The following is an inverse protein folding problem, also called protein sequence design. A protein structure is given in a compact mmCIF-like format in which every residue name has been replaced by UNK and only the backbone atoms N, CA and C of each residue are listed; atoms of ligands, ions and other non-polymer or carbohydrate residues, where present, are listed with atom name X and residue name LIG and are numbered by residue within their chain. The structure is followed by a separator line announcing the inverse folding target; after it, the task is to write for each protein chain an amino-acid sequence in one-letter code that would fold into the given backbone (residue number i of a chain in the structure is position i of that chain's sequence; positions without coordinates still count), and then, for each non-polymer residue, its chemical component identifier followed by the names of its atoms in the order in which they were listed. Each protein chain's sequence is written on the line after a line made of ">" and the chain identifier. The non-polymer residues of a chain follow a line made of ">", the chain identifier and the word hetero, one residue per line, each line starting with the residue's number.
data_IF_063670073159
#
_entry.id   IF_063670073159
#
_cell.length_a   1.000
_cell.length_b   1.000
_cell.length_c   1.000
_cell.angle_alpha   90.00
_cell.angle_beta   90.00
_cell.angle_gamma   90.00
#
_symmetry.space_group_name_H-M   'P 1'
#
loop_
_entity.id
_entity.type
_entity.pdbx_description
1 polymer ?
#
# COMPACT_ATOMS: atom_id res chain seq x y z
N UNK A 1 12.16 16.00 1.72
CA UNK A 1 11.44 16.44 1.08
C UNK A 1 11.55 16.97 -0.60
N UNK A 2 11.08 16.05 -1.30
CA UNK A 2 10.93 16.55 -2.97
C UNK A 2 10.48 17.62 -2.93
N UNK A 3 11.14 19.16 -2.91
CA UNK A 3 10.73 20.35 -3.23
C UNK A 3 9.74 19.95 -4.18
N UNK A 4 8.11 21.01 -4.06
CA UNK A 4 7.65 20.51 -5.63
C UNK A 4 8.35 21.09 -6.72
N UNK A 5 9.21 21.88 -6.93
CA UNK A 5 9.93 22.47 -7.67
C UNK A 5 10.76 21.53 -8.76
N UNK A 6 11.28 20.45 -8.46
CA UNK A 6 11.86 19.54 -9.19
C UNK A 6 11.11 18.53 -9.65
N UNK A 7 9.95 18.26 -8.95
CA UNK A 7 8.88 17.27 -9.63
C UNK A 7 8.30 17.70 -10.72
N UNK A 8 7.96 19.44 -10.74
CA UNK A 8 7.42 20.42 -11.64
C UNK A 8 8.46 20.65 -12.78
N UNK A 9 9.91 20.62 -12.67
CA UNK A 9 10.36 20.96 -13.58
C UNK A 9 10.72 19.73 -14.74
N UNK A 10 10.51 18.43 -14.19
CA UNK A 10 10.80 17.12 -14.77
C UNK A 10 9.74 16.97 -15.71
N UNK A 11 8.39 17.47 -14.63
CA UNK A 11 7.31 17.22 -15.90
C UNK A 11 7.03 18.36 -16.54
N UNK A 12 7.44 19.61 -16.58
CA UNK A 12 7.50 20.61 -17.50
C UNK A 12 8.67 20.47 -18.41
N UNK A 13 9.64 19.67 -18.69
CA UNK A 13 11.01 19.02 -19.95
C UNK A 13 9.83 17.96 -20.30
N UNK A 14 9.25 17.31 -19.17
CA UNK A 14 8.88 15.69 -20.54
C UNK A 14 7.07 16.47 -21.04
N UNK A 15 6.45 17.60 -20.81
CA UNK A 15 5.16 18.22 -21.64
C UNK A 15 5.29 19.06 -22.60
N UNK A 16 6.87 20.07 -22.66
CA UNK A 16 6.32 20.55 -23.80
C UNK A 16 6.50 20.03 -24.90
N UNK A 17 7.45 19.37 -25.49
CA UNK A 17 8.29 19.45 -26.58
C UNK A 17 7.34 17.96 -27.13
N UNK A 18 7.40 16.75 -26.00
CA UNK A 18 7.43 15.39 -26.55
C UNK A 18 6.22 14.93 -26.59
N UNK A 19 4.87 15.72 -25.84
CA UNK A 19 3.76 15.31 -25.71
C UNK A 19 2.88 15.91 -27.34
N UNK A 20 3.22 16.95 -27.67
CA UNK A 20 2.75 17.02 -28.88
C UNK A 20 3.07 16.51 -30.39
N UNK A 21 4.01 15.67 -30.21
CA UNK A 21 4.36 14.67 -31.50
C UNK A 21 3.92 13.29 -31.45
N UNK A 22 3.40 13.21 -29.64
CA UNK A 22 3.56 11.99 -29.34
C UNK A 22 1.84 11.24 -29.64
N UNK A 23 1.47 10.37 -30.42
CA UNK A 23 0.33 9.40 -30.45
C UNK A 23 -0.37 9.57 -29.17
N UNK A 24 -1.80 8.98 -28.73
CA UNK A 24 -2.71 8.78 -27.44
C UNK A 24 -1.55 7.59 -26.88
N UNK A 25 -1.66 6.68 -27.91
CA UNK A 25 -0.94 5.22 -26.96
C UNK A 25 0.76 5.43 -27.26
N UNK A 26 1.11 6.64 -27.68
CA UNK A 26 2.69 6.78 -27.42
C UNK A 26 3.21 7.63 -25.76
N UNK A 27 2.09 8.67 -25.39
CA UNK A 27 1.35 9.21 -24.49
C UNK A 27 1.14 8.01 -23.09
N UNK A 28 0.06 7.07 -23.62
CA UNK A 28 -0.24 6.24 -22.45
C UNK A 28 1.14 5.20 -21.93
N UNK A 29 2.01 4.91 -22.67
CA UNK A 29 3.05 4.03 -22.64
C UNK A 29 4.17 5.09 -22.03
N UNK A 30 4.20 6.47 -21.95
CA UNK A 30 5.47 7.06 -21.33
C UNK A 30 4.85 7.61 -19.78
N UNK A 31 3.25 7.79 -19.75
CA UNK A 31 2.92 7.54 -18.19
C UNK A 31 2.88 6.36 -17.87
N UNK A 32 3.07 4.86 -17.99
CA UNK A 32 3.26 3.80 -17.59
C UNK A 32 4.55 3.68 -17.09
N UNK A 33 5.46 4.45 -18.17
CA UNK A 33 6.92 3.73 -17.75
C UNK A 33 7.75 5.02 -17.54
N UNK A 34 7.37 6.22 -16.97
CA UNK A 34 8.34 7.26 -16.80
C UNK A 34 7.35 7.72 -15.59
N UNK A 35 6.19 8.61 -15.88
CA UNK A 35 5.42 9.39 -15.26
C UNK A 35 4.83 8.72 -14.01
N UNK A 36 4.66 7.14 -14.42
CA UNK A 36 4.19 6.53 -12.81
C UNK A 36 5.83 5.88 -12.34
N UNK A 37 6.14 5.95 -12.94
CA UNK A 37 7.73 5.37 -12.32
C UNK A 37 8.48 6.67 -11.26
N UNK A 38 8.76 8.12 -11.81
CA UNK A 38 9.37 8.85 -11.12
C UNK A 38 8.87 9.29 -9.44
N UNK A 39 7.78 8.87 -8.82
CA UNK A 39 7.43 8.86 -7.50
C UNK A 39 7.70 7.53 -6.90
N UNK A 40 7.75 6.57 -7.36
CA UNK A 40 8.19 4.66 -6.93
C UNK A 40 9.07 5.22 -5.82
N UNK A 41 10.24 5.35 -5.79
CA UNK A 41 11.31 5.45 -4.91
C UNK A 41 10.35 6.34 -3.38
N UNK A 42 10.05 7.33 -3.97
CA UNK A 42 9.86 7.77 -2.53
C UNK A 42 8.52 6.74 -1.87
N UNK A 43 7.55 6.46 -2.69
CA UNK A 43 6.30 5.63 -2.69
C UNK A 43 7.06 4.22 -1.82
N UNK A 44 8.13 3.51 -2.43
CA UNK A 44 8.51 2.40 -1.38
C UNK A 44 8.37 2.85 -0.28
N UNK A 45 8.69 3.75 0.17
CA UNK A 45 9.06 4.54 1.70
C UNK A 45 8.26 5.55 2.66
N UNK A 46 7.42 5.38 1.78
CA UNK A 46 6.41 6.70 2.24
C UNK A 46 5.50 6.87 1.78
N UNK A 47 4.42 6.83 2.52
CA UNK A 47 2.97 6.88 2.41
C UNK A 47 2.72 8.52 1.55
N UNK A 48 1.84 8.57 0.60
CA UNK A 48 2.08 9.52 -0.54
C UNK A 48 0.99 10.33 0.00
N UNK A 49 1.06 11.66 0.40
CA UNK A 49 -0.14 12.64 0.86
C UNK A 49 -1.47 13.16 -0.24
N UNK A 50 -2.21 12.74 0.10
CA UNK A 50 -3.64 13.14 -0.98
C UNK A 50 -3.42 13.89 -1.91
N UNK A 51 -3.07 15.52 -1.37
CA UNK A 51 -2.68 16.38 -2.59
C UNK A 51 -1.66 16.50 -3.52
N UNK A 52 -0.48 15.93 -2.71
CA UNK A 52 0.70 15.24 -3.92
C UNK A 52 -0.38 14.15 -4.73
N UNK A 53 -0.50 13.24 -4.63
CA UNK A 53 -1.01 12.42 -5.32
C UNK A 53 -2.03 13.07 -6.67
N UNK A 54 -3.26 13.76 -6.34
CA UNK A 54 -3.72 14.79 -6.94
C UNK A 54 -3.20 15.71 -7.69
N UNK A 55 -2.72 15.99 -7.58
CA UNK A 55 -1.48 16.65 -8.50
C UNK A 55 -0.52 15.83 -9.16
N UNK A 56 -0.08 14.54 -9.08
CA UNK A 56 0.49 13.75 -9.85
C UNK A 56 -0.74 12.82 -10.80
N UNK A 57 -1.90 12.89 -10.32
CA UNK A 57 -3.02 12.79 -11.34
C UNK A 57 -2.97 13.99 -11.96
N UNK A 58 -3.41 14.77 -11.59
CA UNK A 58 -3.65 15.74 -12.45
C UNK A 58 -2.66 16.54 -13.83
N UNK A 59 -1.33 16.28 -13.48
CA UNK A 59 -0.43 16.20 -14.37
C UNK A 59 -0.08 14.88 -15.38
N UNK A 60 -0.42 13.62 -14.78
CA UNK A 60 -0.58 12.62 -15.91
C UNK A 60 -1.58 12.95 -16.82
N UNK A 61 -2.98 12.80 -15.96
CA UNK A 61 -3.97 12.91 -16.95
C UNK A 61 -3.79 14.34 -18.23
N UNK A 62 -3.42 15.36 -17.43
CA UNK A 62 -3.26 16.79 -18.83
C UNK A 62 -1.97 15.98 -19.45
N UNK A 63 -1.00 15.44 -19.39
CA UNK A 63 -0.21 14.69 -20.34
C UNK A 63 -0.82 14.04 -21.65
N UNK A 64 -1.76 12.91 -20.97
CA UNK A 64 -2.50 12.18 -21.50
C UNK A 64 -3.52 12.86 -22.70
N UNK A 65 -4.34 13.97 -21.83
CA UNK A 65 -5.41 14.41 -22.98
C UNK A 65 -4.68 16.07 -23.83
N UNK A 66 -3.81 16.49 -23.38
CA UNK A 66 -3.89 17.83 -23.96
C UNK A 66 -2.93 17.55 -24.77
N UNK A 67 -1.38 16.92 -24.98
CA UNK A 67 0.25 16.70 -25.27
C UNK A 67 0.76 17.82 -25.36
N UNK A 68 -0.04 19.01 -24.81
CA UNK A 68 0.58 20.50 -24.81
C UNK A 68 0.11 21.23 -24.46
N UNK A 69 0.72 22.28 -23.69
CA UNK A 69 0.44 22.73 -22.81
C UNK A 69 -0.78 24.34 -22.80
N UNK A 70 -0.64 24.58 -24.34
CA UNK A 70 -1.43 25.65 -24.64
C UNK A 70 -2.53 25.22 -24.78
N UNK A 71 -2.87 24.26 -25.77
CA UNK A 71 -3.91 23.53 -25.88
C UNK A 71 -4.97 22.90 -25.29
N UNK A 72 -5.97 23.98 -24.58
CA UNK A 72 -6.88 22.81 -23.56
C UNK A 72 -7.75 22.05 -24.59
N UNK A 73 -7.73 20.50 -24.40
CA UNK A 73 -9.00 19.73 -24.79
C UNK A 73 -9.30 18.97 -24.18
N UNK A 74 -10.93 18.39 -24.37
CA UNK A 74 -11.62 18.09 -23.41
C UNK A 74 -11.43 16.68 -22.81
N UNK A 75 -11.58 16.34 -21.46
CA UNK A 75 -11.15 15.23 -21.14
C UNK A 75 -12.41 14.53 -21.05
N UNK A 76 -12.53 13.25 -22.39
CA UNK A 76 -13.58 12.30 -22.85
C UNK A 76 -13.95 11.46 -21.74
N UNK A 77 -12.86 11.10 -20.41
CA UNK A 77 -13.45 10.42 -19.34
C UNK A 77 -12.50 10.52 -18.36
N UNK A 78 -13.17 10.54 -17.03
CA UNK A 78 -12.69 10.54 -16.03
C UNK A 78 -11.26 9.79 -15.60
N UNK A 79 -10.29 10.21 -14.80
CA UNK A 79 -8.84 9.67 -14.68
C UNK A 79 -9.21 8.19 -13.97
N UNK A 80 -9.94 8.28 -12.85
CA UNK A 80 -10.46 6.83 -12.21
C UNK A 80 -10.59 5.86 -13.55
N UNK A 81 -11.41 6.13 -14.13
CA UNK A 81 -12.02 5.20 -15.15
C UNK A 81 -10.39 4.75 -16.27
N UNK A 82 -10.02 5.77 -16.30
CA UNK A 82 -8.25 5.45 -16.95
C UNK A 82 -7.62 4.83 -16.26
N UNK A 83 -7.21 4.72 -15.18
CA UNK A 83 -7.13 3.74 -14.21
C UNK A 83 -7.39 2.41 -14.10
N UNK A 84 -8.81 2.15 -14.55
CA UNK A 84 -9.09 0.69 -14.53
C UNK A 84 -8.31 -0.06 -15.08
N UNK A 85 -8.11 -1.58 -14.96
CA UNK A 85 -7.60 -2.57 -15.38
C UNK A 85 -8.11 -2.71 -16.81
N UNK A 86 -7.58 -3.37 -17.90
CA UNK A 86 -8.23 -3.51 -19.04
C UNK A 86 -8.90 -4.71 -19.69
N UNK A 87 -8.93 -5.22 -18.53
CA UNK A 87 -10.21 -6.38 -18.33
C UNK A 87 -11.84 -5.56 -18.05
N UNK A 88 -11.45 -4.67 -17.10
CA UNK A 88 -12.76 -3.54 -16.76
C UNK A 88 -12.74 -2.15 -17.41
N UNK A 89 -12.53 -2.36 -18.76
CA UNK A 89 -12.81 -1.54 -19.59
C UNK A 89 -12.54 -0.04 -19.75
N UNK A 90 -10.87 0.08 -18.35
CA UNK A 90 -9.86 0.59 -18.44
C UNK A 90 -8.61 0.88 -19.18
N UNK A 91 -7.52 1.53 -19.32
CA UNK A 91 -6.58 2.08 -19.94
C UNK A 91 -5.55 1.34 -19.41
N UNK A 92 -5.45 0.72 -18.02
CA UNK A 92 -4.52 -0.12 -17.50
C UNK A 92 -3.39 0.92 -16.90
N UNK A 93 -3.81 2.43 -16.51
CA UNK A 93 -2.69 3.16 -16.15
C UNK A 93 -2.80 2.91 -14.79
N UNK A 94 -1.13 3.02 -13.98
CA UNK A 94 -1.17 2.59 -12.92
C UNK A 94 -1.64 3.51 -11.92
N UNK A 95 -2.75 3.14 -11.16
CA UNK A 95 -3.07 4.13 -10.04
C UNK A 95 -2.47 4.01 -8.82
N UNK A 96 -1.75 5.56 -8.68
CA UNK A 96 -0.27 6.05 -7.39
C UNK A 96 -1.01 5.41 -5.90
N UNK A 97 -2.08 5.62 -5.72
CA UNK A 97 -2.37 5.45 -4.72
C UNK A 97 -2.85 3.54 -4.21
N UNK A 98 -3.56 2.88 -5.06
CA UNK A 98 -3.25 1.53 -4.71
C UNK A 98 -1.58 0.92 -5.01
N UNK A 99 -0.82 1.31 -5.66
CA UNK A 99 0.59 0.80 -6.15
C UNK A 99 1.07 1.90 -4.91
N UNK A 100 0.85 2.66 -4.34
CA UNK A 100 1.67 2.83 -2.79
C UNK A 100 1.54 1.84 -1.38
N UNK A 101 0.08 1.71 -1.67
CA UNK A 101 -0.41 0.43 -0.82
C UNK A 101 0.93 -0.69 -0.49
N UNK A 102 0.53 -1.29 -1.84
CA UNK A 102 1.02 -2.43 -2.39
C UNK A 102 2.97 -2.14 -2.16
N UNK A 103 3.84 -0.97 -2.31
CA UNK A 103 4.90 -1.01 -2.03
C UNK A 103 5.05 -0.77 -0.60
N UNK A 104 4.41 -0.72 0.33
CA UNK A 104 4.59 0.05 1.52
C UNK A 104 4.25 -1.88 2.09
N UNK A 105 2.99 -1.96 1.68
CA UNK A 105 2.47 -3.43 2.32
C UNK A 105 3.83 -5.01 2.18
N UNK A 106 4.67 -4.81 0.84
CA UNK A 106 5.49 -5.18 0.70
C UNK A 106 6.82 -5.49 1.49
N UNK A 107 6.53 -4.17 2.55
CA UNK A 107 7.66 -4.22 3.96
C UNK A 107 6.99 -4.79 5.18
N UNK A 108 6.06 -4.55 4.98
CA UNK A 108 4.91 -5.23 6.52
C UNK A 108 4.78 -6.83 5.64
N UNK A 109 5.17 -7.24 4.83
CA UNK A 109 4.95 -8.87 4.34
C UNK A 109 6.55 -9.11 5.09
N UNK A 110 7.71 -8.61 4.18
CA UNK A 110 8.83 -9.25 4.71
C UNK A 110 9.25 -8.86 6.37
N UNK A 111 8.67 -8.11 7.08
CA UNK A 111 8.81 -7.73 8.77
C UNK A 111 8.21 -9.24 9.11
N UNK A 112 6.79 -9.93 8.26
CA UNK A 112 6.45 -10.89 8.54
C UNK A 112 7.05 -12.32 8.31
N UNK A 113 7.27 -12.74 7.27
CA UNK A 113 7.86 -13.25 6.53
C UNK A 113 9.86 -13.76 6.24
N UNK A 114 10.60 -12.51 6.74
CA UNK A 114 12.13 -12.79 6.53
C UNK A 114 12.55 -12.32 7.43
N UNK A 115 14.07 -13.07 7.78
CA UNK A 115 14.87 -12.69 8.77
C UNK A 115 16.10 -12.17 8.16
N UNK A 116 16.05 -11.07 8.47
CA UNK A 116 17.28 -9.84 8.09
C UNK A 116 17.77 -9.25 9.44
N UNK A 117 18.81 -8.59 9.11
CA UNK A 117 19.06 -7.31 9.96
C UNK A 117 18.11 -6.06 10.54
N UNK A 118 17.57 -5.55 8.96
CA UNK A 118 16.21 -4.84 8.85
C UNK A 118 15.67 -4.93 9.46
N UNK A 119 14.86 -6.19 9.36
CA UNK A 119 13.45 -6.61 10.12
C UNK A 119 13.92 -6.68 11.64
N UNK A 120 15.11 -7.44 11.96
CA UNK A 120 15.41 -7.22 13.12
C UNK A 120 15.27 -6.29 14.01
N UNK A 121 16.02 -5.16 13.32
CA UNK A 121 15.94 -3.54 14.18
C UNK A 121 14.72 -2.94 14.17
N UNK A 122 13.75 -3.06 12.81
CA UNK A 122 12.62 -2.83 13.03
C UNK A 122 11.79 -3.85 13.97
N UNK A 123 11.73 -5.19 14.57
CA UNK A 123 11.25 -5.75 15.57
C UNK A 123 11.47 -4.82 16.60
N UNK A 124 12.68 -5.01 17.21
CA UNK A 124 13.48 -4.69 18.08
C UNK A 124 12.69 -3.33 18.33
N UNK A 125 12.81 -2.11 17.83
CA UNK A 125 12.86 -1.04 17.77
C UNK A 125 10.87 -0.85 18.05
N UNK A 126 9.91 -1.24 17.44
CA UNK A 126 8.97 -0.67 17.11
C UNK A 126 7.66 -1.69 18.16
N UNK A 127 8.40 -3.36 17.22
CA UNK A 127 7.18 -4.45 17.92
C UNK A 127 7.64 -4.77 19.38
N UNK A 128 9.13 -5.27 19.78
CA UNK A 128 8.95 -5.66 21.23
C UNK A 128 8.86 -7.37 21.03
N UNK A 129 7.67 -7.60 22.20
CA UNK A 129 7.29 -8.48 22.28
C UNK A 129 5.93 -8.74 21.87
N UNK A 130 5.36 -7.52 20.79
CA UNK A 130 4.29 -7.69 20.12
C UNK A 130 3.76 -8.28 19.06
N UNK A 131 2.57 -8.29 18.29
CA UNK A 131 2.58 -8.92 17.47
C UNK A 131 2.31 -7.26 16.46
N UNK A 132 2.84 -7.51 15.30
CA UNK A 132 2.38 -6.50 14.31
C UNK A 132 1.06 -5.74 14.58
N UNK A 133 0.30 -6.67 14.33
CA UNK A 133 -1.34 -6.07 14.74
C UNK A 133 -1.71 -4.72 15.60
N UNK A 134 -0.88 -5.29 16.78
CA UNK A 134 -1.46 -5.37 18.35
C UNK A 134 -0.57 -3.33 18.44
N UNK A 135 0.48 -3.35 17.48
CA UNK A 135 1.42 -2.32 17.51
C UNK A 135 0.88 -1.25 16.53
N UNK A 136 0.49 0.24 17.40
CA UNK A 136 -0.12 1.46 16.53
C UNK A 136 0.99 2.37 16.61
N UNK A 137 0.98 3.53 15.96
CA UNK A 137 1.28 4.62 15.86
C UNK A 137 1.89 4.77 16.80
N UNK A 138 2.88 6.04 17.31
CA UNK A 138 2.81 6.62 18.21
C UNK A 138 3.55 8.33 17.96
N UNK A 139 3.40 9.10 18.79
CA UNK A 139 4.37 10.37 18.95
C UNK A 139 5.79 10.03 18.38
N UNK A 140 6.48 10.66 17.91
CA UNK A 140 7.88 10.39 18.40
C UNK A 140 8.20 8.92 16.78
N UNK A 141 7.41 8.17 16.38
CA UNK A 141 7.50 7.01 15.56
C UNK A 141 8.66 7.89 13.77
N UNK A 142 9.31 7.04 13.35
CA UNK A 142 9.89 7.50 12.56
C UNK A 142 8.43 7.82 10.81
N UNK A 143 8.67 9.16 10.07
CA UNK A 143 7.97 9.17 8.89
C UNK A 143 7.87 7.53 8.51
N UNK A 144 8.90 6.84 8.05
CA UNK A 144 8.90 5.30 7.35
C UNK A 144 7.83 4.61 8.49
N UNK A 145 7.69 4.46 9.74
CA UNK A 145 6.90 3.28 10.50
C UNK A 145 5.41 4.21 10.58
N UNK A 146 5.74 5.99 10.73
CA UNK A 146 4.19 6.22 10.40
C UNK A 146 3.46 5.79 9.04
N UNK A 147 4.19 5.38 8.15
CA UNK A 147 3.52 5.38 6.73
C UNK A 147 3.47 3.77 6.88
N UNK A 148 4.11 2.81 6.80
CA UNK A 148 3.37 1.51 7.62
C UNK A 148 2.11 1.20 8.31
N UNK A 149 2.31 2.34 9.30
CA UNK A 149 0.87 1.88 10.22
C UNK A 149 -0.49 1.99 9.34
N UNK A 150 -0.22 3.54 8.35
CA UNK A 150 -1.30 3.93 7.33
C UNK A 150 -1.62 2.67 6.92
N UNK A 151 -0.87 2.11 6.02
CA UNK A 151 -1.64 0.84 4.98
C UNK A 151 -1.28 -0.88 5.57
N UNK A 152 -0.98 -0.56 7.25
CA UNK A 152 -1.90 -1.64 8.07
C UNK A 152 -2.60 -2.41 7.75
N UNK A 153 -4.03 -1.60 7.64
CA UNK A 153 -5.17 -2.21 7.93
C UNK A 153 -5.80 -2.79 6.62
N UNK A 154 -5.42 -2.05 5.20
CA UNK A 154 -5.47 -2.58 4.27
C UNK A 154 -5.16 -3.96 3.99
N UNK A 155 -3.24 -4.14 4.40
CA UNK A 155 -2.70 -5.03 4.40
C UNK A 155 -3.32 -6.57 4.82
N UNK A 156 -3.81 -6.40 5.97
CA UNK A 156 -4.50 -7.21 6.47
C UNK A 156 -5.69 -7.68 6.33
N UNK A 157 -6.47 -6.68 5.96
CA UNK A 157 -7.66 -6.59 4.77
C UNK A 157 -7.68 -7.53 3.75
N UNK A 158 -6.59 -6.98 2.91
CA UNK A 158 -6.52 -7.98 1.52
C UNK A 158 -5.36 -8.96 1.90
N UNK A 159 -4.62 -9.14 2.96
CA UNK A 159 -3.96 -10.72 3.27
C UNK A 159 -4.65 -11.55 3.44
N UNK A 160 -4.45 -13.07 3.50
CA UNK A 160 -4.77 -14.03 3.98
C UNK A 160 -3.31 -15.00 4.56
N UNK A 161 -3.57 -15.85 5.40
CA UNK A 161 -2.16 -16.93 6.39
C UNK A 161 -3.08 -17.78 6.21
N UNK A 162 -1.60 -18.20 5.70
CA UNK A 162 -1.49 -19.93 5.45
C UNK A 162 -1.19 -20.08 6.70
N UNK A 163 -1.69 -20.79 7.71
CA UNK A 163 -1.42 -21.49 9.01
C UNK A 163 -0.19 -22.50 8.89
N UNK A 164 1.11 -22.44 9.27
CA UNK A 164 1.84 -23.40 9.11
C UNK A 164 1.81 -24.00 10.77
N UNK A 165 2.57 -23.45 11.87
CA UNK A 165 2.49 -23.67 13.65
C UNK A 165 1.97 -23.03 14.48
N UNK A 166 1.15 -22.24 14.03
CA UNK A 166 0.13 -21.12 14.09
C UNK A 166 0.20 -20.52 15.45
N UNK A 167 1.78 -20.24 15.77
CA UNK A 167 2.02 -19.45 16.57
C UNK A 167 2.14 -17.52 16.29
N UNK A 168 2.13 -17.62 15.10
CA UNK A 168 2.00 -16.06 14.72
C UNK A 168 0.69 -15.41 14.09
N UNK A 169 -0.51 -16.46 14.14
CA UNK A 169 -2.12 -16.15 13.73
C UNK A 169 -2.68 -16.17 14.71
N UNK A 170 -3.44 -15.41 14.66
CA UNK A 170 -4.73 -15.41 15.50
C UNK A 170 -5.65 -15.63 15.30
N UNK A 171 -6.27 -16.29 16.21
CA UNK A 171 -7.88 -17.70 15.89
C UNK A 171 -8.75 -16.66 15.34
N UNK A 172 -9.49 -15.60 15.85
CA UNK A 172 -10.57 -14.66 15.88
C UNK A 172 -10.29 -13.57 14.83
N UNK A 173 -9.27 -13.09 14.77
CA UNK A 173 -9.01 -11.76 14.19
C UNK A 173 -8.29 -11.65 12.54
N UNK A 174 -7.18 -12.78 12.83
CA UNK A 174 -6.69 -13.11 11.44
C UNK A 174 -7.90 -14.14 10.10
N UNK A 175 -7.30 -13.57 8.82
CA UNK A 175 -7.98 -14.73 7.72
C UNK A 175 -6.97 -15.79 7.32
N UNK A 176 -7.77 -16.84 8.41
CA UNK A 176 -6.57 -17.88 8.13
C UNK A 176 -7.45 -19.11 7.71
N UNK A 177 -8.65 -18.93 8.01
CA UNK A 177 -10.34 -19.91 7.53
C UNK A 177 -11.01 -19.17 6.86
N UNK A 178 -11.16 -19.29 5.62
CA UNK A 178 -11.96 -18.56 4.17
C UNK A 178 -11.40 -17.20 4.12
N UNK A 179 -12.56 -16.54 3.51
CA UNK A 179 -12.35 -15.03 2.82
C UNK A 179 -12.84 -14.05 3.76
N UNK A 180 -12.77 -14.73 5.18
CA UNK A 180 -13.22 -13.30 6.00
C UNK A 180 -12.23 -13.87 7.77
N UNK A 181 -12.37 -13.03 8.48
CA UNK A 181 -12.11 -13.49 9.61
C UNK A 181 -13.49 -13.93 10.94
N UNK A 182 -12.70 -14.75 11.82
CA UNK A 182 -13.23 -15.83 12.73
C UNK A 182 -14.77 -14.73 13.56
N UNK A 183 -13.59 -13.83 13.57
CA UNK A 183 -14.39 -12.62 14.31
C UNK A 183 -15.35 -11.75 13.69
N UNK A 184 -15.08 -11.69 12.51
CA UNK A 184 -16.61 -11.23 10.94
C UNK A 184 -17.43 -11.73 11.37
N UNK A 185 -17.30 -13.32 11.19
CA UNK A 185 -18.20 -14.33 10.78
C UNK A 185 -19.19 -14.81 11.64
N UNK A 186 -18.27 -14.48 12.91
CA UNK A 186 -19.32 -15.03 14.68
C UNK A 186 -19.11 -13.74 15.62
N UNK A 187 -19.51 -13.00 15.24
CA UNK A 187 -19.43 -11.66 16.47
C UNK A 187 -20.14 -11.97 17.96
N UNK A 188 -21.08 -12.98 18.08
CA UNK A 188 -21.30 -13.18 18.89
C UNK A 188 -20.60 -14.01 19.93
N UNK A 189 -19.65 -15.16 19.69
CA UNK A 189 -18.67 -15.75 20.27
C UNK A 189 -17.62 -15.37 20.54
N UNK A 190 -17.15 -13.62 19.34
CA UNK A 190 -16.19 -13.06 19.79
C UNK A 190 -16.23 -12.61 20.34
N UNK A 191 -17.25 -11.90 21.28
CA UNK A 191 -17.71 -10.96 22.05
C UNK A 191 -17.73 -11.70 23.62
N UNK A 192 -17.72 -13.01 23.64
CA UNK A 192 -17.91 -13.96 24.80
C UNK A 192 -16.80 -14.69 24.79
N UNK A 193 -15.60 -14.88 23.95
CA UNK A 193 -14.23 -15.29 23.85
C UNK A 193 -13.45 -14.36 24.73
N UNK A 194 -12.98 -15.34 26.02
CA UNK A 194 -11.35 -14.80 26.97
C UNK A 194 -11.16 -16.11 26.66
N UNK A 195 -9.78 -15.90 26.69
CA UNK A 195 -9.04 -14.09 26.45
C UNK A 195 -9.40 -14.25 24.92
N UNK A 196 -9.39 -12.84 23.86
CA UNK A 196 -9.60 -12.79 22.97
C UNK A 196 -8.23 -12.44 21.53
N UNK A 197 -7.41 -12.21 22.13
CA UNK A 197 -5.78 -12.20 21.28
C UNK A 197 -5.15 -13.24 21.52
N UNK A 198 -5.55 -14.48 21.36
CA UNK A 198 -5.35 -15.73 21.18
C UNK A 198 -4.52 -16.27 19.76
N UNK A 199 -3.47 -16.93 19.41
CA UNK A 199 -2.86 -17.60 18.69
C UNK A 199 -3.87 -18.41 18.34
N UNK A 200 -3.32 -19.48 16.87
CA UNK A 200 -4.14 -20.44 16.72
C UNK A 200 -3.35 -21.87 17.51
N UNK A 201 -2.50 -21.76 18.05
CA UNK A 201 -1.42 -22.64 18.68
C UNK A 201 -1.65 -22.60 20.20
N UNK A 202 -2.34 -21.75 20.58
CA UNK A 202 -2.60 -21.69 22.21
C UNK A 202 -4.15 -22.28 22.29
N UNK A 203 -4.65 -21.68 21.00
CA UNK A 203 -5.99 -22.35 21.17
C UNK A 203 -6.19 -23.79 21.39
N UNK A 204 -5.38 -24.62 20.22
CA UNK A 204 -5.32 -25.83 19.51
C UNK A 204 -4.08 -26.60 20.44
N UNK A 205 -3.04 -26.34 21.37
CA UNK A 205 -2.14 -26.57 22.34
C UNK A 205 -2.05 -26.43 23.74
N UNK A 206 -2.88 -25.48 23.97
CA UNK A 206 -3.09 -24.72 25.08
C UNK A 206 -1.90 -23.69 25.07
N UNK A 207 -1.48 -22.78 26.54
CA UNK A 207 -0.66 -21.91 26.53
C UNK A 207 0.72 -22.80 26.93
N UNK A 208 1.49 -22.48 26.29
CA UNK A 208 3.13 -23.06 26.10
C UNK A 208 3.22 -23.24 27.78
N UNK A 209 3.66 -24.11 28.48
CA UNK A 209 4.09 -24.36 29.60
C UNK A 209 5.71 -23.69 30.03
N UNK A 210 5.00 -22.66 30.63
CA UNK A 210 6.44 -21.45 30.79
C UNK A 210 7.27 -22.50 31.14
N UNK A 211 8.74 -22.98 30.15
CA UNK A 211 9.94 -23.56 30.29
C UNK A 211 10.63 -22.13 31.26
N UNK A 212 10.49 -22.17 32.82
CA UNK A 212 11.61 -21.53 33.82
C UNK A 212 12.81 -21.87 33.42
#
# INVERSE_FOLDING_TARGET
>A
MLSGGRLRNVLRGLGSWKGKYLSIGGRLTLINSVLSSLPMYMMSFFALPKGVQKKLDYFRSRFYWQGDEQKKKYRLAKWSILCQPKDQGGLGIHDLHIKNIALLSKWLFKLLTTEGTWQQLLRNKYLGSKLLIQVEWKNGDSHFWSSLMKVKRDFFHFGSFIVKDGTQVRFWEDKWLGNSSLQEQYPYLYNIAKPKHVTIAEVLFGPSPNLS
#
